data_IF_175984030228
#
_entry.id   IF_175984030228
#
_cell.length_a   1.000
_cell.length_b   1.000
_cell.length_c   1.000
_cell.angle_alpha   90.00
_cell.angle_beta   90.00
_cell.angle_gamma   90.00
#
_symmetry.space_group_name_H-M   'P 1'
#
loop_
_entity.id
_entity.type
_entity.pdbx_description
1 polymer ?
#
# COMPACT_ATOMS: atom_id res chain seq x y z
N UNK A 1 -7.18 10.56 11.74
CA UNK A 1 -8.20 11.20 11.99
C UNK A 1 -9.25 9.57 12.27
N UNK A 2 -9.94 9.92 13.42
CA UNK A 2 -10.23 8.69 13.94
C UNK A 2 -11.41 8.13 13.85
N UNK A 3 -12.15 7.01 13.75
CA UNK A 3 -12.95 6.39 12.64
C UNK A 3 -14.20 7.09 12.82
N UNK A 4 -14.35 8.25 13.86
CA UNK A 4 -16.13 9.30 14.09
C UNK A 4 -15.60 10.07 12.80
N UNK A 5 -14.66 10.59 13.18
CA UNK A 5 -13.99 11.81 12.09
C UNK A 5 -14.43 11.22 10.51
N UNK A 6 -13.41 10.38 10.94
CA UNK A 6 -13.41 9.61 9.02
C UNK A 6 -15.21 9.59 8.59
N UNK A 7 -16.29 8.96 9.14
CA UNK A 7 -17.70 9.07 9.30
C UNK A 7 -18.25 10.18 8.92
N UNK A 8 -17.91 11.54 10.02
CA UNK A 8 -18.21 12.29 9.81
C UNK A 8 -18.13 12.93 8.21
N UNK A 9 -16.73 13.13 7.47
CA UNK A 9 -16.20 13.11 6.61
C UNK A 9 -17.02 12.67 5.48
N UNK A 10 -17.25 11.26 5.10
CA UNK A 10 -17.86 10.38 4.62
C UNK A 10 -19.53 11.48 4.71
N UNK A 11 -19.91 11.37 5.68
CA UNK A 11 -21.93 11.91 5.26
C UNK A 11 -21.98 13.01 4.75
N UNK A 12 -20.74 14.06 5.10
CA UNK A 12 -20.58 15.52 4.53
C UNK A 12 -20.08 14.99 2.54
N UNK A 13 -19.41 13.90 2.10
CA UNK A 13 -19.38 13.51 0.93
C UNK A 13 -21.02 13.52 0.63
N UNK A 14 -21.62 11.92 1.23
CA UNK A 14 -22.77 11.37 0.82
C UNK A 14 -23.99 12.46 0.40
N UNK A 15 -23.59 13.86 1.45
CA UNK A 15 -24.37 14.75 1.15
C UNK A 15 -24.20 15.69 0.04
N UNK A 16 -23.18 16.00 -0.63
CA UNK A 16 -22.98 16.32 -1.88
C UNK A 16 -21.85 17.50 -1.07
N UNK A 17 -21.38 17.23 -0.42
CA UNK A 17 -20.02 18.48 0.63
C UNK A 17 -18.95 18.15 0.29
N UNK A 18 -18.14 18.72 -0.79
CA UNK A 18 -16.62 18.63 -1.06
C UNK A 18 -15.62 18.87 -0.10
N UNK A 19 -16.02 19.19 1.33
CA UNK A 19 -15.24 19.55 2.32
C UNK A 19 -14.70 18.22 3.01
N UNK A 20 -15.98 17.14 2.78
CA UNK A 20 -15.53 16.01 3.62
C UNK A 20 -14.59 15.63 2.99
N UNK A 21 -14.27 15.14 1.25
CA UNK A 21 -13.48 14.67 0.89
C UNK A 21 -11.91 15.43 0.45
N UNK A 22 -12.04 16.47 1.03
CA UNK A 22 -10.84 17.39 0.91
C UNK A 22 -10.26 17.05 2.61
N UNK A 23 -11.20 16.19 3.55
CA UNK A 23 -10.60 16.15 4.80
C UNK A 23 -9.93 14.94 4.97
N UNK A 24 -10.37 13.94 4.14
CA UNK A 24 -10.30 12.75 3.78
C UNK A 24 -9.03 12.25 3.24
N UNK A 25 -8.53 13.58 2.01
CA UNK A 25 -7.16 13.55 1.05
C UNK A 25 -5.94 14.02 1.80
N UNK A 26 -6.34 14.72 3.05
CA UNK A 26 -5.56 15.85 3.88
C UNK A 26 -5.30 14.91 4.86
N UNK A 27 -6.33 13.88 5.86
CA UNK A 27 -5.91 12.82 6.99
C UNK A 27 -4.77 11.51 5.66
N UNK A 28 -5.10 11.27 4.35
CA UNK A 28 -4.74 9.77 4.24
C UNK A 28 -4.04 10.18 2.74
N UNK A 29 -3.24 11.06 2.31
CA UNK A 29 -2.42 11.29 0.77
C UNK A 29 -1.05 10.46 1.36
N UNK A 30 -0.20 10.49 2.45
CA UNK A 30 1.02 10.37 2.91
C UNK A 30 0.82 9.07 3.01
N UNK A 31 -0.18 8.46 3.81
CA UNK A 31 -0.52 7.04 3.85
C UNK A 31 -0.74 5.94 3.09
N UNK A 32 -1.43 6.21 1.69
CA UNK A 32 -2.11 6.02 0.47
C UNK A 32 -0.86 5.94 -0.39
N UNK A 33 0.04 7.01 -0.46
CA UNK A 33 1.13 7.20 -1.38
C UNK A 33 2.37 6.28 -0.86
N UNK A 34 2.33 6.11 0.76
CA UNK A 34 3.55 5.35 0.94
C UNK A 34 3.43 3.37 0.50
N UNK A 35 2.05 3.16 0.79
CA UNK A 35 1.41 1.99 0.75
C UNK A 35 1.60 1.88 -0.83
N UNK A 36 1.31 2.61 -1.85
CA UNK A 36 1.03 2.13 -3.32
C UNK A 36 2.83 2.77 -4.00
N UNK A 37 3.50 3.42 -3.34
CA UNK A 37 5.40 3.32 -3.28
C UNK A 37 5.57 2.04 -2.63
N UNK A 38 5.70 1.26 -2.14
CA UNK A 38 6.06 -0.36 -1.33
C UNK A 38 5.89 -0.73 -2.37
N UNK A 39 4.92 -1.16 -3.36
CA UNK A 39 4.17 -2.00 -4.25
C UNK A 39 4.56 -1.66 -6.23
N UNK A 40 4.60 -0.45 -5.94
CA UNK A 40 5.08 -0.22 -7.44
C UNK A 40 6.57 0.73 -7.90
N UNK A 41 7.39 0.42 -6.40
CA UNK A 41 8.92 0.81 -6.54
C UNK A 41 9.24 2.23 -7.51
N UNK A 42 8.36 2.92 -7.42
CA UNK A 42 8.43 3.91 -8.53
C UNK A 42 8.00 5.61 -7.91
N UNK A 43 8.37 6.57 -7.97
CA UNK A 43 7.71 7.82 -7.12
C UNK A 43 6.34 8.48 -8.48
N UNK A 44 6.92 8.65 -9.76
CA UNK A 44 6.50 8.68 -10.34
C UNK A 44 4.75 7.67 -10.72
N UNK A 45 4.90 6.92 -10.67
CA UNK A 45 4.32 5.61 -10.95
C UNK A 45 3.26 5.99 -9.66
N UNK A 46 3.93 5.60 -8.42
CA UNK A 46 3.34 5.85 -6.89
C UNK A 46 2.25 6.92 -6.69
N UNK A 47 2.68 8.31 -7.49
CA UNK A 47 2.14 9.63 -7.57
C UNK A 47 0.85 9.44 -8.36
N UNK A 48 0.96 9.22 -9.55
CA UNK A 48 -0.13 8.54 -10.56
C UNK A 48 -0.88 7.88 -9.94
N UNK A 49 -0.68 6.75 -9.21
CA UNK A 49 -1.64 5.81 -8.50
C UNK A 49 -2.22 6.42 -7.71
N UNK A 50 -1.58 7.15 -7.11
CA UNK A 50 -2.23 7.75 -5.16
C UNK A 50 -3.18 8.64 -6.19
N UNK A 51 -3.12 9.21 -6.58
CA UNK A 51 -4.08 10.46 -7.69
C UNK A 51 -5.01 9.62 -8.13
N UNK A 52 -5.34 8.92 -8.57
CA UNK A 52 -6.46 7.72 -8.87
C UNK A 52 -7.20 7.45 -8.58
N UNK A 53 -6.46 6.54 -7.02
CA UNK A 53 -6.45 6.51 -5.81
C UNK A 53 -7.85 7.45 -5.32
N UNK A 54 -7.69 9.03 -5.23
CA UNK A 54 -8.44 9.69 -4.66
C UNK A 54 -9.62 10.44 -5.41
N UNK A 55 -9.47 10.36 -6.71
CA UNK A 55 -10.65 10.07 -7.90
C UNK A 55 -11.42 8.73 -7.55
N UNK A 56 -10.98 7.34 -7.70
CA UNK A 56 -12.17 6.54 -7.61
C UNK A 56 -12.57 6.55 -6.08
N UNK A 57 -11.79 6.74 -4.77
CA UNK A 57 -12.94 6.72 -3.61
C UNK A 57 -13.63 7.37 -3.45
N UNK A 58 -13.94 9.13 -4.44
CA UNK A 58 -15.16 9.86 -4.54
C UNK A 58 -16.34 8.97 -4.98
N UNK A 59 -16.33 8.38 -5.26
CA UNK A 59 -17.10 7.33 -6.09
C UNK A 59 -17.49 6.07 -5.09
N UNK A 60 -16.34 5.54 -4.49
CA UNK A 60 -16.63 3.87 -3.29
C UNK A 60 -17.13 4.69 -2.16
N UNK A 61 -17.17 5.76 -1.65
CA UNK A 61 -17.41 6.38 -0.34
C UNK A 61 -18.92 6.65 -0.32
N UNK A 62 -19.66 6.79 -1.07
CA UNK A 62 -21.04 6.97 -1.66
C UNK A 62 -21.80 5.69 -0.96
N UNK A 63 -21.09 4.09 -1.24
CA UNK A 63 -21.37 2.92 -1.11
C UNK A 63 -20.64 2.32 0.74
N UNK A 64 -19.89 3.36 0.93
CA UNK A 64 -19.23 3.09 1.87
C UNK A 64 -20.06 2.53 3.21
N UNK A 65 -20.18 1.37 3.53
CA UNK A 65 -20.35 0.73 5.04
C UNK A 65 -19.69 0.94 6.02
N UNK A 66 -20.40 1.42 7.24
CA UNK A 66 -19.16 1.72 8.57
C UNK A 66 -19.29 0.03 9.18
N UNK A 67 -18.22 -0.57 9.07
CA UNK A 67 -17.57 -1.55 9.70
C UNK A 67 -16.66 -1.46 10.36
N UNK A 68 -16.24 -0.45 10.83
CA UNK A 68 -15.24 0.49 11.81
C UNK A 68 -13.51 -0.01 11.56
N UNK A 69 -13.33 -0.05 10.27
CA UNK A 69 -12.11 -0.37 9.91
C UNK A 69 -11.58 0.10 8.79
N UNK A 70 -11.76 1.45 8.52
CA UNK A 70 -11.69 2.44 7.69
C UNK A 70 -10.51 2.33 7.06
N UNK A 71 -9.21 2.23 7.83
CA UNK A 71 -7.83 2.50 7.55
C UNK A 71 -7.81 1.15 6.43
N UNK A 72 -7.93 -0.05 7.01
CA UNK A 72 -7.60 -1.42 6.51
C UNK A 72 -8.78 -1.08 5.15
N UNK A 73 -9.54 -0.53 5.10
CA UNK A 73 -10.37 -0.01 4.03
C UNK A 73 -10.14 0.13 2.64
N UNK A 74 -9.34 1.89 3.24
CA UNK A 74 -8.69 2.43 2.02
C UNK A 74 -7.12 1.38 1.96
N UNK A 75 -6.41 0.86 2.68
CA UNK A 75 -5.18 0.39 2.29
C UNK A 75 -5.47 -0.91 1.17
N UNK A 76 -6.67 -1.67 1.23
CA UNK A 76 -7.00 -2.57 0.72
C UNK A 76 -7.22 -1.92 -0.85
N UNK A 77 -8.22 -1.49 -1.31
CA UNK A 77 -8.27 -0.35 -1.97
C UNK A 77 -7.00 -0.20 -2.70
N UNK A 78 -6.43 0.87 -2.21
CA UNK A 78 -4.52 1.15 -2.74
C UNK A 78 -3.84 0.37 -3.08
N UNK A 79 -3.73 -1.13 -2.35
CA UNK A 79 -3.14 -1.85 -2.62
C UNK A 79 -3.36 -2.70 -4.19
N UNK A 80 -4.68 -3.06 -4.06
CA UNK A 80 -4.96 -3.68 -5.42
C UNK A 80 -4.91 -2.63 -6.64
N UNK A 81 -5.47 -1.33 -6.62
CA UNK A 81 -5.04 -0.32 -7.77
C UNK A 81 -3.45 -0.69 -8.10
N UNK A 82 -2.42 -0.51 -6.78
CA UNK A 82 -1.14 -0.81 -7.39
C UNK A 82 -0.62 -1.79 -7.54
N UNK A 83 -1.29 -2.88 -7.16
CA UNK A 83 -1.49 -4.35 -8.03
C UNK A 83 -1.64 -4.65 -9.33
N UNK A 84 -2.52 -4.00 -9.59
CA UNK A 84 -3.42 -3.85 -10.93
C UNK A 84 -2.40 -3.20 -11.96
N UNK A 85 -2.03 -1.81 -11.30
CA UNK A 85 -1.01 -1.39 -12.37
C UNK A 85 0.32 -1.95 -12.45
N UNK A 86 0.60 -2.92 -11.85
CA UNK A 86 1.53 -3.73 -12.19
C UNK A 86 1.69 -4.74 -13.15
N UNK A 87 0.21 -5.08 -12.76
CA UNK A 87 0.14 -6.48 -13.73
C UNK A 87 -0.50 -5.76 -15.06
N UNK A 88 -0.62 -4.42 -15.40
CA UNK A 88 -1.03 -4.02 -16.63
C UNK A 88 0.49 -3.78 -17.10
N UNK A 89 1.42 -2.89 -16.48
CA UNK A 89 2.82 -2.55 -16.82
C UNK A 89 3.12 -3.91 -17.46
N UNK A 90 3.29 -4.81 -16.54
CA UNK A 90 3.93 -6.18 -17.34
C UNK A 90 3.48 -7.25 -18.29
N UNK A 91 2.29 -6.75 -18.82
CA UNK A 91 1.74 -6.93 -20.02
C UNK A 91 1.95 -6.43 -21.19
N UNK A 92 2.18 -4.82 -20.70
CA UNK A 92 2.77 -3.68 -22.00
C UNK A 92 4.03 -4.01 -22.66
N UNK A 93 4.90 -5.06 -21.53
CA UNK A 93 6.64 -4.69 -22.67
C UNK A 93 6.37 -6.68 -23.06
N UNK A 94 6.83 -6.41 -23.84
CA UNK A 94 7.15 -7.46 -24.49
C UNK A 94 8.44 -8.67 -23.62
N UNK A 95 8.22 -9.88 -23.78
CA UNK A 95 8.88 -10.70 -22.65
C UNK A 95 10.22 -10.97 -23.30
N UNK A 96 10.67 -10.27 -23.89
CA UNK A 96 12.23 -10.49 -24.45
C UNK A 96 13.93 -9.56 -22.89
N UNK A 97 12.92 -8.39 -22.72
CA UNK A 97 14.06 -7.91 -21.69
C UNK A 97 13.90 -7.84 -19.92
N UNK A 98 13.46 -8.95 -19.35
CA UNK A 98 13.35 -9.05 -18.03
C UNK A 98 14.83 -9.36 -17.33
N UNK A 99 15.94 -8.87 -17.96
CA UNK A 99 17.23 -8.62 -16.98
C UNK A 99 17.40 -6.80 -16.86
N UNK A 100 17.81 -6.75 -15.88
CA UNK A 100 18.73 -5.30 -15.62
C UNK A 100 17.75 -3.91 -15.85
N UNK A 101 16.48 -3.93 -15.87
CA UNK A 101 16.39 -2.20 -15.35
C UNK A 101 16.20 -1.74 -13.95
N UNK A 102 17.28 -1.79 -13.02
CA UNK A 102 17.19 -0.88 -11.83
C UNK A 102 17.68 0.60 -12.51
N UNK A 103 16.45 1.09 -13.32
CA UNK A 103 17.21 2.72 -13.40
C UNK A 103 17.35 3.05 -12.33
N UNK A 104 18.54 3.85 -11.91
CA UNK A 104 19.54 4.23 -10.60
C UNK A 104 19.77 5.50 -11.55
N UNK A 105 18.36 6.31 -11.39
CA UNK A 105 18.58 7.39 -11.77
C UNK A 105 18.92 8.15 -10.17
N UNK A 106 20.57 9.22 -10.44
CA UNK A 106 21.05 9.72 -9.37
C UNK A 106 20.01 10.20 -8.04
N UNK A 107 20.09 9.91 -7.11
CA UNK A 107 19.78 10.68 -5.69
C UNK A 107 20.73 10.70 -4.52
N UNK A 108 21.08 12.19 -4.35
CA UNK A 108 22.67 12.29 -3.53
C UNK A 108 22.94 11.25 -2.68
N UNK A 109 24.60 10.82 -2.42
CA UNK A 109 24.86 10.05 -2.15
C UNK A 109 24.76 9.51 -0.35
N UNK A 110 24.05 10.72 0.45
CA UNK A 110 23.86 10.36 2.11
C UNK A 110 22.52 9.29 2.38
N UNK A 111 21.48 9.63 1.36
CA UNK A 111 20.36 8.85 1.43
C UNK A 111 20.22 7.17 0.78
N UNK A 112 21.46 6.73 -0.14
CA UNK A 112 21.15 5.62 -0.70
C UNK A 112 21.47 4.70 -0.25
N UNK A 113 22.25 4.87 0.45
CA UNK A 113 22.86 3.01 1.38
C UNK A 113 21.65 2.56 2.38
N UNK A 114 20.64 3.53 2.85
CA UNK A 114 19.85 2.90 3.67
C UNK A 114 18.69 2.19 3.03
N UNK A 115 18.09 3.15 1.86
CA UNK A 115 17.23 2.43 0.46
C UNK A 115 17.68 0.84 -0.39
N UNK A 116 18.33 1.47 -0.45
CA UNK A 116 19.08 0.10 -1.54
C UNK A 116 18.95 -1.55 -0.59
N UNK A 117 19.94 -0.69 0.87
CA UNK A 117 19.88 -2.15 1.48
C UNK A 117 19.02 -2.99 1.95
N UNK A 118 17.46 -2.27 2.42
CA UNK A 118 16.37 -2.14 2.89
C UNK A 118 15.46 -3.19 1.33
N UNK A 119 15.32 -2.72 0.14
CA UNK A 119 14.96 -3.16 -1.39
C UNK A 119 15.43 -4.59 -1.67
N UNK A 120 16.83 -4.65 -1.47
CA UNK A 120 17.32 -6.03 -1.13
C UNK A 120 17.32 -7.20 -0.03
N UNK A 121 16.96 -6.42 0.79
CA UNK A 121 16.36 -7.27 2.04
C UNK A 121 14.96 -7.82 2.06
N UNK A 122 13.95 -6.47 1.45
CA UNK A 122 12.55 -7.20 0.86
C UNK A 122 12.75 -8.15 -0.27
N UNK A 123 13.54 -8.10 -0.99
CA UNK A 123 13.45 -9.10 -2.24
C UNK A 123 13.42 -10.19 -1.84
N UNK A 124 14.30 -10.59 -0.77
CA UNK A 124 14.34 -12.46 -0.07
C UNK A 124 12.96 -12.95 0.23
N UNK A 125 12.02 -12.04 0.17
CA UNK A 125 10.99 -11.88 0.56
C UNK A 125 9.70 -12.53 -0.60
N UNK A 126 9.15 -13.89 -0.34
CA UNK A 126 8.06 -14.25 -1.19
C UNK A 126 7.22 -13.14 -0.93
N UNK A 127 6.41 -13.22 -2.44
CA UNK A 127 5.42 -12.14 -2.57
C UNK A 127 4.35 -12.16 -1.55
N UNK A 128 3.58 -13.52 -1.39
CA UNK A 128 3.24 -13.43 -0.22
C UNK A 128 3.56 -13.18 1.32
N UNK A 129 4.98 -13.46 1.72
CA UNK A 129 5.40 -12.48 2.89
C UNK A 129 5.67 -11.19 2.77
N UNK A 130 6.00 -10.38 1.59
CA UNK A 130 5.44 -9.20 0.84
C UNK A 130 4.30 -8.32 1.56
N UNK A 131 3.80 -8.54 1.10
CA UNK A 131 2.24 -8.39 1.07
C UNK A 131 1.90 -8.49 2.47
N UNK A 132 2.46 -9.20 3.24
CA UNK A 132 1.71 -9.12 4.87
C UNK A 132 2.39 -7.93 5.25
N UNK A 133 3.86 -8.08 5.42
CA UNK A 133 4.94 -7.28 5.70
C UNK A 133 4.05 -5.70 5.21
N UNK A 134 4.04 -5.56 4.25
CA UNK A 134 3.53 -4.06 3.36
C UNK A 134 2.51 -4.05 4.07
N UNK A 135 1.27 -4.41 4.48
CA UNK A 135 -0.18 -4.45 4.84
C UNK A 135 0.17 -3.69 6.09
N UNK A 136 1.04 -5.04 7.21
CA UNK A 136 1.06 -4.98 8.83
C UNK A 136 2.16 -2.75 9.02
N UNK A 137 3.15 -2.95 8.33
CA UNK A 137 3.89 -2.06 8.45
C UNK A 137 3.66 -0.76 7.48
N UNK A 138 3.51 -0.42 6.57
CA UNK A 138 2.89 0.58 5.86
C UNK A 138 1.45 0.86 5.89
N UNK A 139 0.60 -0.16 5.83
CA UNK A 139 -0.31 -0.34 6.11
C UNK A 139 -1.24 0.23 7.56
N UNK A 140 -0.05 -0.16 8.22
CA UNK A 140 -1.05 0.09 10.16
C UNK A 140 -2.02 -1.23 10.12
N UNK A 141 -1.83 -2.06 9.83
CA UNK A 141 -3.24 -3.23 9.90
C UNK A 141 -2.92 -3.96 10.72
N UNK A 142 -4.07 -4.09 11.39
CA UNK A 142 -4.00 -5.49 12.25
C UNK A 142 -3.67 -6.83 11.74
N UNK A 143 -3.49 -8.14 12.43
CA UNK A 143 -3.19 -8.90 11.63
C UNK A 143 -4.98 -10.04 11.06
N UNK A 144 -5.66 -8.91 11.90
CA UNK A 144 -7.00 -9.51 11.96
C UNK A 144 -7.54 -9.02 10.53
N UNK A 145 -7.49 -7.75 10.66
CA UNK A 145 -7.65 -6.84 9.01
C UNK A 145 -7.00 -7.50 7.82
N UNK A 146 -6.02 -7.53 8.33
CA UNK A 146 -5.26 -8.30 7.32
C UNK A 146 -5.80 -9.81 6.67
N UNK A 147 -6.13 -10.62 7.74
CA UNK A 147 -6.50 -11.79 7.59
C UNK A 147 -7.70 -11.75 6.59
N UNK A 148 -9.10 -10.85 7.26
CA UNK A 148 -10.08 -10.55 6.28
C UNK A 148 -10.04 -9.83 5.00
N UNK A 149 -8.99 -8.96 5.09
CA UNK A 149 -8.63 -8.23 4.19
C UNK A 149 -8.41 -9.06 2.57
N UNK A 150 -7.45 -9.98 2.68
CA UNK A 150 -7.13 -11.39 2.25
C UNK A 150 -7.98 -12.67 2.08
N UNK A 151 -8.37 -13.01 2.71
CA UNK A 151 -9.75 -13.79 2.70
C UNK A 151 -8.83 -15.30 2.94
N UNK A 152 -7.82 -14.83 4.29
CA UNK A 152 -6.62 -16.09 4.76
C UNK A 152 -6.77 -16.39 6.16
N UNK A 153 -6.71 -17.40 6.72
CA UNK A 153 -6.84 -17.86 7.61
C UNK A 153 -5.86 -16.22 8.63
N UNK A 154 -5.94 -16.07 9.97
CA UNK A 154 -5.36 -15.14 10.86
C UNK A 154 -3.97 -16.03 11.48
N UNK A 155 -4.09 -17.35 11.36
CA UNK A 155 -2.97 -18.01 11.64
C UNK A 155 -1.91 -17.86 10.56
N UNK A 156 -2.19 -18.02 9.14
CA UNK A 156 -1.54 -18.18 8.03
C UNK A 156 -0.77 -16.43 8.06
N UNK A 157 -1.48 -15.57 8.21
CA UNK A 157 -0.89 -14.42 8.13
C UNK A 157 -0.02 -14.20 9.34
N UNK A 158 -0.13 -14.76 10.44
CA UNK A 158 0.82 -14.35 11.61
C UNK A 158 2.16 -15.35 11.10
N UNK A 159 1.65 -16.69 10.94
CA UNK A 159 2.98 -17.28 10.05
C UNK A 159 3.66 -16.70 9.27
N UNK A 160 3.39 -16.09 8.23
CA UNK A 160 3.73 -15.54 7.03
C UNK A 160 4.27 -14.24 7.32
N UNK A 161 4.24 -13.39 8.51
CA UNK A 161 4.49 -12.22 9.38
C UNK A 161 5.77 -12.66 9.89
N UNK A 162 5.58 -13.67 10.63
CA UNK A 162 7.12 -14.30 11.47
C UNK A 162 8.18 -14.65 10.99
N UNK A 163 7.59 -15.53 9.50
CA UNK A 163 8.85 -16.19 8.41
C UNK A 163 9.65 -15.04 7.85
N UNK A 164 8.55 -13.64 7.50
CA UNK A 164 9.35 -12.74 6.37
C UNK A 164 10.27 -11.66 7.54
N UNK A 165 10.02 -11.50 9.03
CA UNK A 165 10.81 -10.93 10.04
C UNK A 165 11.97 -12.05 10.42
N UNK A 166 11.82 -13.32 10.19
CA UNK A 166 12.98 -13.84 10.81
C UNK A 166 13.92 -14.16 9.38
N UNK A 167 13.17 -13.97 8.04
CA UNK A 167 14.09 -13.81 6.52
C UNK A 167 15.25 -12.43 6.72
N UNK A 168 14.48 -11.16 6.98
CA UNK A 168 14.92 -9.97 7.17
C UNK A 168 16.04 -9.91 8.18
N UNK A 169 16.01 -10.41 9.57
CA UNK A 169 16.81 -10.29 10.56
C UNK A 169 17.70 -11.57 10.10
N UNK A 170 18.12 -12.02 9.26
CA UNK A 170 19.11 -12.45 8.45
C UNK A 170 19.57 -11.73 7.44
N UNK A 171 19.18 -10.80 6.77
CA UNK A 171 19.96 -9.75 6.27
C UNK A 171 20.13 -8.38 7.03
N UNK A 172 20.15 -9.01 8.61
CA UNK A 172 20.73 -7.51 9.05
C UNK A 172 19.79 -6.37 9.91
N UNK A 173 18.85 -6.88 9.68
CA UNK A 173 17.82 -5.84 10.01
C UNK A 173 17.20 -6.34 11.36
N UNK A 174 17.22 -5.71 12.32
CA UNK A 174 16.49 -5.70 13.79
C UNK A 174 15.28 -5.45 13.78
#
# INVERSE_FOLDING_TARGET
MTQSEFEASVAKIQQGDKEGLKEIYEAYISYIYRIVLGIVGSRENAEDVTSEFFIKIWTALDTYQNNGAHKAWLATIARNMALDFMRKNKREIPTEEFAEVIDTEETPEEEVVGELSVQEALATLNEAERQVVDMKVLGEMSFRDIAESLHIPLGTVTWRYQNAIKKLRRCGYE
#
